data_IF_316718290395
#
_entry.id   IF_316718290395
#
_cell.length_a   1.000
_cell.length_b   1.000
_cell.length_c   1.000
_cell.angle_alpha   90.00
_cell.angle_beta   90.00
_cell.angle_gamma   90.00
#
_symmetry.space_group_name_H-M   'P 1'
#
loop_
_entity.id
_entity.type
_entity.pdbx_description
1 polymer ?
#
# COMPACT_ATOMS: atom_id res chain seq x y z
N UNK A 1 -10.37 6.18 12.49
CA UNK A 1 -10.97 4.62 11.79
C UNK A 1 -12.20 5.20 11.50
N UNK A 2 -13.27 5.51 12.91
CA UNK A 2 -14.77 4.96 11.85
C UNK A 2 -15.21 6.29 11.13
N UNK A 3 -14.42 7.58 11.07
CA UNK A 3 -14.73 8.40 9.95
C UNK A 3 -14.16 7.62 8.30
N UNK A 4 -13.12 7.08 9.02
CA UNK A 4 -12.69 6.55 7.67
C UNK A 4 -13.59 5.37 6.93
N UNK A 5 -13.97 4.73 7.34
CA UNK A 5 -14.89 3.61 7.26
C UNK A 5 -16.02 3.83 6.41
N UNK A 6 -16.97 5.06 6.85
CA UNK A 6 -17.95 5.81 6.53
C UNK A 6 -17.62 6.89 5.34
N UNK A 7 -16.67 6.97 4.93
CA UNK A 7 -15.74 7.67 3.75
C UNK A 7 -15.86 6.71 2.51
N UNK A 8 -15.20 5.19 3.03
CA UNK A 8 -15.51 4.64 2.05
C UNK A 8 -16.56 3.83 1.34
N UNK A 9 -17.71 4.05 2.50
CA UNK A 9 -18.81 3.79 2.21
C UNK A 9 -19.67 4.29 1.37
N UNK A 10 -19.38 5.79 1.62
CA UNK A 10 -19.67 6.96 1.12
C UNK A 10 -19.21 6.94 -0.38
N UNK A 11 -18.10 6.58 -0.88
CA UNK A 11 -17.21 7.08 -2.32
C UNK A 11 -17.03 5.53 -2.64
N UNK A 12 -17.24 4.24 -1.91
CA UNK A 12 -16.76 3.11 -2.64
C UNK A 12 -17.47 2.63 -3.79
N UNK A 13 -18.12 3.78 -4.37
CA UNK A 13 -19.32 3.16 -5.79
C UNK A 13 -19.93 2.31 -5.47
N UNK A 14 -20.08 1.23 -6.54
CA UNK A 14 -21.14 0.32 -6.32
C UNK A 14 -19.96 -1.10 -5.52
N UNK A 15 -18.66 -0.64 -4.67
CA UNK A 15 -18.08 -2.36 -4.55
C UNK A 15 -18.92 -2.40 -2.91
N UNK A 16 -18.51 -3.64 -2.39
CA UNK A 16 -18.99 -3.42 -0.98
C UNK A 16 -17.52 -3.60 -0.37
N UNK A 17 -17.82 -2.99 0.45
CA UNK A 17 -16.74 -2.36 2.03
C UNK A 17 -17.08 -3.90 3.00
N UNK A 18 -15.73 -4.72 2.63
CA UNK A 18 -15.60 -5.70 3.50
C UNK A 18 -14.46 -4.97 4.58
N UNK A 19 -14.85 -5.15 5.50
CA UNK A 19 -13.88 -5.11 7.22
C UNK A 19 -13.33 -5.82 7.56
N UNK A 20 -12.00 -6.47 7.62
CA UNK A 20 -11.48 -7.34 8.47
C UNK A 20 -11.17 -7.05 9.63
N UNK A 21 -11.27 -7.96 10.27
CA UNK A 21 -10.15 -8.37 11.34
C UNK A 21 -9.71 -9.78 11.68
N UNK A 22 -9.25 -9.88 12.58
CA UNK A 22 -8.63 -11.20 13.31
C UNK A 22 -9.50 -12.68 13.13
N UNK A 23 -10.82 -12.39 13.32
CA UNK A 23 -11.85 -13.33 12.80
C UNK A 23 -12.05 -13.84 11.58
N UNK A 24 -12.49 -12.57 11.21
CA UNK A 24 -13.24 -12.25 10.03
C UNK A 24 -12.11 -12.63 8.59
N UNK A 25 -11.19 -12.25 8.52
CA UNK A 25 -10.01 -12.63 7.27
C UNK A 25 -10.36 -14.15 7.33
N UNK A 26 -10.31 -15.43 8.34
CA UNK A 26 -10.67 -16.34 7.93
C UNK A 26 -11.82 -17.21 7.13
N UNK A 27 -12.26 -16.28 6.86
CA UNK A 27 -13.20 -16.75 6.09
C UNK A 27 -13.09 -16.23 4.67
N UNK A 28 -11.97 -15.33 4.44
CA UNK A 28 -11.29 -15.04 3.31
C UNK A 28 -10.23 -15.81 2.62
N UNK A 29 -9.27 -16.24 3.92
CA UNK A 29 -8.03 -16.68 3.99
C UNK A 29 -7.49 -17.69 4.45
N UNK A 30 -6.82 -18.48 3.98
CA UNK A 30 -5.84 -19.46 4.38
C UNK A 30 -4.59 -18.89 5.06
N UNK A 31 -4.69 -18.53 5.99
CA UNK A 31 -3.18 -17.97 6.67
C UNK A 31 -2.32 -19.26 7.04
N UNK A 32 -1.33 -19.73 5.96
CA UNK A 32 -0.10 -20.74 6.86
C UNK A 32 0.25 -20.44 8.17
N UNK A 33 0.07 -21.73 9.05
CA UNK A 33 0.61 -21.66 10.53
C UNK A 33 1.86 -21.22 11.25
N UNK A 34 2.88 -21.28 10.13
CA UNK A 34 4.33 -20.72 10.75
C UNK A 34 4.07 -18.80 10.32
N UNK A 35 3.16 -18.04 9.72
CA UNK A 35 2.91 -16.53 9.78
C UNK A 35 1.81 -16.78 11.02
N UNK A 36 1.03 -17.13 11.29
CA UNK A 36 0.12 -16.97 12.23
C UNK A 36 1.30 -17.46 13.77
N UNK A 37 1.98 -18.00 13.63
CA UNK A 37 3.04 -18.48 14.99
C UNK A 37 4.04 -17.78 15.06
N UNK A 38 4.67 -16.54 13.51
CA UNK A 38 5.32 -15.37 13.86
C UNK A 38 4.56 -14.55 14.16
N UNK A 39 3.34 -14.05 13.86
CA UNK A 39 2.85 -13.23 14.64
C UNK A 39 2.56 -13.18 16.37
N UNK A 40 1.92 -14.26 16.32
CA UNK A 40 1.72 -14.67 18.34
C UNK A 40 3.05 -14.52 18.53
N UNK A 41 4.03 -15.13 17.87
CA UNK A 41 5.59 -14.59 19.08
C UNK A 41 5.87 -13.70 19.04
N UNK A 42 5.34 -12.75 18.21
CA UNK A 42 5.71 -11.34 17.99
C UNK A 42 7.56 -11.16 17.26
N UNK A 43 7.51 -12.36 16.50
CA UNK A 43 8.45 -12.41 15.29
C UNK A 43 8.32 -11.20 14.21
N UNK A 44 6.85 -11.23 13.81
CA UNK A 44 6.16 -10.67 12.84
C UNK A 44 5.09 -9.48 13.83
N UNK A 45 5.22 -8.33 13.26
CA UNK A 45 4.41 -6.99 13.85
C UNK A 45 3.18 -7.20 12.41
N UNK A 46 2.31 -6.13 13.29
CA UNK A 46 0.99 -6.30 12.29
C UNK A 46 0.62 -5.60 11.23
N UNK A 47 1.75 -4.92 10.77
CA UNK A 47 1.86 -3.60 10.03
C UNK A 47 2.65 -4.79 8.57
N UNK A 48 3.69 -5.36 8.91
CA UNK A 48 3.65 -6.64 8.17
C UNK A 48 3.06 -7.82 7.94
N UNK A 49 2.37 -8.29 9.18
CA UNK A 49 1.13 -9.25 8.47
C UNK A 49 -0.16 -8.30 7.93
N UNK A 50 0.12 -7.43 7.75
CA UNK A 50 -0.55 -6.36 6.72
C UNK A 50 -0.34 -6.47 5.29
N UNK A 51 1.24 -6.55 5.20
CA UNK A 51 1.49 -6.56 4.23
C UNK A 51 1.32 -7.77 3.66
N UNK A 52 1.12 -8.98 3.95
CA UNK A 52 0.89 -10.73 3.38
C UNK A 52 -0.44 -10.53 3.51
N UNK A 53 -1.56 -9.93 3.79
CA UNK A 53 -3.30 -10.27 4.20
C UNK A 53 -3.61 -8.95 2.76
N UNK A 54 -2.95 -7.69 2.64
CA UNK A 54 -3.11 -6.93 1.11
C UNK A 54 -2.95 -7.77 -0.17
N UNK A 55 -1.78 -8.22 -0.04
CA UNK A 55 -1.06 -8.58 -1.51
C UNK A 55 -1.94 -10.07 -1.25
N UNK A 56 -2.36 -11.40 -0.77
CA UNK A 56 -3.05 -12.58 -0.62
C UNK A 56 -4.88 -12.19 -1.09
N UNK A 57 -4.91 -11.12 -0.13
CA UNK A 57 -6.55 -10.49 -0.50
C UNK A 57 -6.45 -9.92 -2.28
N UNK A 58 -5.71 -9.27 -2.53
CA UNK A 58 -5.80 -8.99 -3.77
C UNK A 58 -5.53 -10.16 -5.11
N UNK A 59 -4.50 -11.08 -4.68
CA UNK A 59 -3.90 -11.66 -5.30
C UNK A 59 -6.00 -13.25 -5.63
N UNK A 60 -6.17 -13.11 -4.56
CA UNK A 60 -7.55 -14.24 -4.63
C UNK A 60 -8.55 -13.61 -4.93
N UNK A 61 -8.79 -12.32 -4.87
CA UNK A 61 -10.23 -11.34 -5.34
C UNK A 61 -10.38 -10.60 -6.56
N UNK A 62 -9.06 -10.07 -6.19
CA UNK A 62 -8.83 -8.51 -6.84
C UNK A 62 -9.45 -7.14 -5.79
N UNK A 63 -9.90 -6.48 -6.10
CA UNK A 63 -10.30 -5.19 -6.04
C UNK A 63 -9.38 -4.57 -5.50
N UNK A 64 -9.96 -3.27 -4.61
CA UNK A 64 -9.07 -2.25 -3.66
C UNK A 64 -8.59 -2.38 -2.02
N UNK A 65 -7.42 -2.80 -1.85
CA UNK A 65 -7.01 -2.43 -0.36
C UNK A 65 -7.08 -1.76 -0.06
N UNK A 66 -7.94 -0.92 0.89
CA UNK A 66 -7.46 0.69 2.40
C UNK A 66 -7.14 0.50 3.45
N UNK A 67 -6.17 0.58 4.16
CA UNK A 67 -5.73 0.81 5.40
C UNK A 67 -6.71 1.38 5.87
N UNK A 68 -7.08 0.98 7.46
CA UNK A 68 -8.49 1.41 8.14
C UNK A 68 -8.10 2.89 8.07
N UNK A 69 -7.40 3.92 8.20
CA UNK A 69 -7.09 5.29 8.45
C UNK A 69 -6.93 5.95 7.56
N UNK A 70 -7.31 5.38 5.82
CA UNK A 70 -7.59 6.11 4.51
C UNK A 70 -9.02 6.69 4.85
N UNK A 71 -8.63 8.23 4.37
CA UNK A 71 -10.28 8.99 4.46
C UNK A 71 -10.38 9.76 3.00
N UNK A 72 -11.34 9.04 2.26
CA UNK A 72 -11.76 9.04 0.80
C UNK A 72 -12.68 10.86 0.83
N UNK A 73 -12.24 11.29 0.33
CA UNK A 73 -12.68 12.90 -0.03
C UNK A 73 -13.69 13.08 -1.19
N UNK A 74 -13.85 12.04 -1.86
CA UNK A 74 -14.39 12.13 -3.30
C UNK A 74 -14.74 10.51 -3.48
N UNK A 75 -15.22 10.21 -4.78
CA UNK A 75 -15.60 8.92 -5.50
C UNK A 75 -14.13 8.58 -6.11
N UNK A 76 -13.66 7.56 -6.28
CA UNK A 76 -12.13 6.91 -6.52
C UNK A 76 -12.62 6.72 -8.22
N UNK A 77 -11.13 7.52 -8.64
CA UNK A 77 -11.22 7.45 -10.42
C UNK A 77 -11.45 6.35 -11.11
N UNK A 78 -11.99 6.30 -12.10
CA UNK A 78 -12.44 4.95 -12.47
C UNK A 78 -11.44 4.60 -13.33
N UNK A 79 -10.29 5.88 -13.55
CA UNK A 79 -9.29 5.15 -14.42
C UNK A 79 -8.37 4.06 -13.80
N UNK A 80 -8.36 4.18 -12.23
CA UNK A 80 -7.73 3.14 -11.42
C UNK A 80 -7.70 1.44 -11.69
N UNK A 81 -9.66 1.78 -11.66
CA UNK A 81 -9.91 0.22 -11.88
C UNK A 81 -9.97 -0.41 -13.58
N UNK A 82 -9.27 0.50 -14.41
CA UNK A 82 -9.13 0.77 -16.02
C UNK A 82 -7.88 -0.15 -15.92
N UNK A 83 -6.77 -0.27 -15.10
CA UNK A 83 -5.46 -0.86 -14.92
C UNK A 83 -5.36 -2.47 -14.62
N UNK A 84 -4.53 -3.07 -15.03
CA UNK A 84 -4.37 -4.68 -14.17
C UNK A 84 -4.13 -4.51 -12.76
N UNK A 85 -3.25 -3.60 -12.26
CA UNK A 85 -3.24 -3.22 -10.97
C UNK A 85 -2.63 -1.54 -11.17
N UNK A 86 -2.87 -0.84 -9.75
CA UNK A 86 -1.86 0.52 -9.59
C UNK A 86 -2.18 0.71 -7.99
N UNK A 87 -1.16 1.14 -7.90
CA UNK A 87 -0.61 2.08 -6.20
C UNK A 87 -0.23 3.13 -6.89
N UNK A 88 0.08 4.03 -6.10
CA UNK A 88 0.79 5.54 -6.33
C UNK A 88 2.46 5.13 -5.81
N UNK A 89 2.99 6.19 -6.53
CA UNK A 89 4.33 5.74 -6.34
C UNK A 89 5.10 7.11 -6.33
N UNK A 90 6.77 6.63 -6.07
CA UNK A 90 7.24 8.28 -6.32
C UNK A 90 7.23 8.74 -7.63
N UNK A 91 6.86 9.90 -7.61
CA UNK A 91 7.49 10.62 -9.17
C UNK A 91 8.47 11.32 -8.93
N UNK A 92 9.45 11.12 -10.07
CA UNK A 92 10.68 11.43 -10.36
C UNK A 92 10.78 13.04 -10.95
N UNK A 93 9.36 13.49 -11.14
CA UNK A 93 9.09 14.61 -12.26
C UNK A 93 8.18 15.92 -10.93
N UNK A 94 8.17 15.47 -9.59
CA UNK A 94 7.35 16.10 -8.98
C UNK A 94 8.51 17.85 -8.59
N UNK A 95 7.97 18.78 -8.69
CA UNK A 95 8.59 20.04 -8.48
C UNK A 95 9.04 20.42 -7.35
N UNK A 96 7.89 20.11 -6.21
CA UNK A 96 8.08 20.06 -4.59
C UNK A 96 9.10 19.16 -4.04
N UNK A 97 10.04 18.56 -4.34
CA UNK A 97 10.58 17.26 -3.75
C UNK A 97 11.51 17.12 -1.96
N UNK A 98 12.03 18.50 -2.20
CA UNK A 98 12.59 19.27 -1.08
C UNK A 98 11.18 19.24 0.17
N UNK A 99 10.28 19.77 0.05
CA UNK A 99 9.40 20.14 1.11
C UNK A 99 9.22 18.92 1.53
N UNK A 100 8.87 17.37 0.82
CA UNK A 100 8.11 16.20 1.10
C UNK A 100 9.28 15.59 1.93
N UNK A 101 11.17 15.95 1.43
CA UNK A 101 11.76 15.37 2.13
C UNK A 101 12.09 16.05 3.54
N UNK A 102 11.91 17.13 3.77
CA UNK A 102 11.78 18.32 4.68
C UNK A 102 10.68 17.57 5.72
N UNK A 103 9.42 17.36 4.92
CA UNK A 103 7.85 16.92 6.22
C UNK A 103 8.39 15.77 6.93
N UNK A 104 8.78 14.44 5.66
CA UNK A 104 9.27 13.05 6.51
C UNK A 104 10.95 12.28 5.55
N UNK A 105 11.99 12.71 5.58
CA UNK A 105 12.98 11.53 4.57
C UNK A 105 12.89 10.32 4.77
N UNK A 106 12.76 9.72 6.17
CA UNK A 106 12.32 8.56 5.57
C UNK A 106 11.99 7.72 4.69
N UNK A 107 10.31 8.26 4.71
CA UNK A 107 9.40 7.87 3.35
C UNK A 107 9.77 8.78 2.23
N UNK A 108 9.24 9.97 2.15
CA UNK A 108 9.92 10.59 1.39
C UNK A 108 11.64 11.00 0.52
N UNK A 109 12.00 10.25 -0.44
CA UNK A 109 13.41 10.61 -0.81
C UNK A 109 13.48 10.13 -2.15
N UNK A 110 14.39 11.26 -2.79
CA UNK A 110 14.51 10.97 -4.41
C UNK A 110 16.17 10.83 -4.17
N UNK A 111 16.47 10.51 -3.12
CA UNK A 111 18.33 9.74 -3.26
C UNK A 111 18.32 8.64 -4.65
N UNK A 112 19.27 8.28 -5.74
CA UNK A 112 19.20 7.19 -5.97
C UNK A 112 19.40 5.97 -5.02
N UNK A 113 19.56 6.09 -3.67
CA UNK A 113 19.79 4.57 -2.97
C UNK A 113 18.40 4.39 -1.86
N UNK A 114 17.54 5.32 -2.31
CA UNK A 114 15.93 5.10 -1.32
C UNK A 114 15.20 4.01 -2.29
N UNK A 115 15.02 2.78 -1.93
CA UNK A 115 13.99 2.19 -2.44
C UNK A 115 12.94 1.86 -1.87
N UNK A 116 11.87 2.73 -1.28
CA UNK A 116 11.22 2.86 -0.47
C UNK A 116 10.53 4.09 -1.61
N UNK A 117 9.82 3.33 -2.23
CA UNK A 117 8.65 4.13 -3.63
C UNK A 117 7.53 4.15 -4.20
N UNK A 118 6.64 3.14 -3.25
CA UNK A 118 5.52 3.19 -3.38
C UNK A 118 4.49 3.23 -2.28
N UNK A 119 3.44 3.47 -1.77
CA UNK A 119 2.65 3.55 -0.99
C UNK A 119 1.52 2.09 -0.73
N UNK A 120 1.82 1.62 -0.06
CA UNK A 120 1.10 0.21 0.41
C UNK A 120 -0.49 0.23 0.81
N UNK A 121 -0.58 1.55 1.22
CA UNK A 121 -2.01 2.08 2.29
C UNK A 121 -3.00 1.80 1.34
N UNK A 122 -3.22 1.89 -0.16
CA UNK A 122 -3.45 1.83 -1.04
C UNK A 122 -3.48 0.94 -2.24
N UNK A 123 -4.05 0.24 -2.74
CA UNK A 123 -3.49 -1.10 -3.81
C UNK A 123 -5.32 -1.16 -4.80
N UNK A 124 -5.15 -1.15 -5.75
CA UNK A 124 -5.79 -1.61 -6.91
C UNK A 124 -5.23 -2.81 -7.72
N UNK A 125 -6.08 -3.92 -7.68
CA UNK A 125 -5.61 -4.87 -8.69
C UNK A 125 -6.63 -5.94 -9.02
N UNK A 126 -6.43 -6.35 -10.17
CA UNK A 126 -7.33 -7.30 -11.00
C UNK A 126 -7.03 -8.68 -10.25
N UNK A 127 -7.95 -9.77 -9.81
CA UNK A 127 -7.23 -10.95 -8.80
C UNK A 127 -6.50 -11.67 -10.44
N UNK A 128 -5.47 -12.21 -9.49
CA UNK A 128 -4.01 -13.23 -10.30
C UNK A 128 -3.41 -12.81 -11.04
N UNK A 129 -3.22 -10.83 -10.94
CA UNK A 129 -2.23 -10.10 -10.85
C UNK A 129 -1.07 -10.49 -11.07
N UNK A 130 0.01 -10.45 -11.88
CA UNK A 130 1.32 -10.98 -12.17
C UNK A 130 2.17 -10.08 -11.15
N UNK A 131 1.78 -9.13 -11.20
CA UNK A 131 2.81 -7.98 -10.34
C UNK A 131 2.49 -8.85 -8.46
N UNK A 132 0.96 -8.41 -8.20
CA UNK A 132 0.37 -8.94 -7.08
C UNK A 132 1.24 -10.20 -6.36
N UNK A 133 0.98 -11.32 -7.50
CA UNK A 133 1.37 -12.68 -7.34
C UNK A 133 2.66 -12.39 -6.82
N UNK A 134 3.44 -11.99 -7.23
CA UNK A 134 5.10 -12.23 -7.42
C UNK A 134 5.51 -11.58 -6.25
N UNK A 135 4.97 -10.28 -5.65
CA UNK A 135 5.09 -9.51 -4.52
C UNK A 135 4.89 -10.72 -3.01
N UNK A 136 3.40 -11.07 -3.15
CA UNK A 136 3.44 -12.29 -2.28
C UNK A 136 3.95 -13.71 -1.75
N UNK A 137 4.41 -13.90 -2.78
CA UNK A 137 5.43 -15.06 -3.45
C UNK A 137 6.95 -14.73 -2.43
N UNK A 138 7.47 -13.83 -2.88
CA UNK A 138 8.80 -13.09 -2.55
C UNK A 138 8.15 -12.26 -0.72
N UNK A 139 7.58 -11.90 -0.57
CA UNK A 139 7.09 -12.23 1.08
C UNK A 139 6.94 -12.88 1.76
N UNK A 140 6.32 -14.27 0.99
CA UNK A 140 6.09 -15.88 1.69
C UNK A 140 7.19 -16.36 2.33
N UNK A 141 8.43 -16.46 0.64
CA UNK A 141 9.41 -17.05 1.06
C UNK A 141 10.45 -16.49 1.75
N UNK A 142 10.23 -14.93 1.92
CA UNK A 142 10.86 -13.66 2.78
C UNK A 142 10.26 -14.39 4.42
N UNK A 143 9.87 -14.41 5.09
CA UNK A 143 9.29 -14.70 6.13
C UNK A 143 9.02 -16.51 6.32
N UNK A 144 8.92 -17.51 5.36
CA UNK A 144 9.37 -18.61 5.61
C UNK A 144 10.74 -18.57 6.09
N UNK A 145 11.99 -18.06 5.58
CA UNK A 145 13.37 -18.15 5.58
C UNK A 145 13.74 -17.33 7.06
N UNK A 146 13.36 -15.94 7.98
CA UNK A 146 13.11 -14.92 8.24
C UNK A 146 12.79 -14.92 9.41
N UNK A 147 12.73 -14.44 10.83
CA UNK A 147 12.40 -14.07 11.97
C UNK A 147 12.33 -13.03 12.45
N UNK A 148 13.02 -11.70 11.60
CA UNK A 148 12.61 -10.27 11.52
C UNK A 148 12.81 -9.88 9.97
N UNK A 149 12.61 -8.65 10.23
CA UNK A 149 12.43 -7.91 8.54
C UNK A 149 14.08 -6.84 8.79
N UNK A 150 15.27 -6.45 8.12
CA UNK A 150 16.06 -5.67 8.22
C UNK A 150 15.51 -4.57 7.82
N UNK A 151 14.67 -3.71 7.05
CA UNK A 151 13.57 -2.55 7.36
C UNK A 151 12.03 -3.09 6.94
N UNK A 152 11.68 -2.10 8.03
CA UNK A 152 10.07 -1.62 8.34
C UNK A 152 9.82 -1.45 6.88
N UNK A 153 9.75 -0.96 5.52
CA UNK A 153 9.24 -0.97 4.40
C UNK A 153 9.77 -2.16 3.51
N UNK A 154 9.84 -3.01 3.85
CA UNK A 154 10.50 -4.53 2.96
C UNK A 154 9.57 -4.92 1.98
N UNK A 155 8.05 -4.78 1.98
CA UNK A 155 6.86 -4.74 1.08
C UNK A 155 7.36 -3.49 -0.10
N UNK A 156 7.69 -2.18 0.09
CA UNK A 156 8.46 -1.44 -0.80
C UNK A 156 9.18 -1.80 -1.42
N UNK A 157 10.63 -2.09 -0.73
CA UNK A 157 11.78 -2.16 -0.83
C UNK A 157 11.68 -3.60 -2.28
N UNK A 158 10.95 -4.57 -2.22
CA UNK A 158 10.23 -5.80 -2.77
C UNK A 158 9.81 -5.12 -4.18
N UNK A 159 8.83 -4.64 -4.22
CA UNK A 159 8.34 -3.99 -5.34
C UNK A 159 9.29 -3.24 -6.06
N UNK A 160 10.07 -2.22 -5.22
CA UNK A 160 11.06 -1.46 -6.07
C UNK A 160 12.12 -2.12 -7.12
N UNK A 161 12.60 -3.34 -6.20
CA UNK A 161 13.16 -4.29 -6.61
C UNK A 161 12.83 -4.91 -8.06
N UNK A 162 11.45 -5.44 -7.81
CA UNK A 162 11.00 -6.12 -9.03
C UNK A 162 10.80 -5.53 -9.74
N UNK A 163 10.74 -4.61 -9.82
CA UNK A 163 9.87 -3.57 -11.05
C UNK A 163 11.38 -2.75 -11.85
N UNK A 164 12.35 -2.60 -11.00
CA UNK A 164 13.46 -1.98 -11.80
C UNK A 164 14.06 -2.91 -12.62
N UNK A 165 14.29 -4.42 -11.77
CA UNK A 165 15.31 -5.25 -12.11
C UNK A 165 14.41 -6.53 -12.95
N UNK A 166 13.70 -6.41 -13.04
CA UNK A 166 12.43 -7.33 -13.99
C UNK A 166 10.78 -7.85 -14.46
N UNK A 167 10.19 -6.81 -13.89
CA UNK A 167 9.01 -6.34 -14.46
C UNK A 167 8.93 -4.64 -14.69
N UNK A 168 10.29 -4.15 -15.24
CA UNK A 168 9.82 -2.75 -15.72
C UNK A 168 8.94 -2.45 -16.51
N UNK A 169 8.34 -3.33 -17.56
CA UNK A 169 7.37 -3.07 -18.62
C UNK A 169 5.57 -3.39 -17.90
N UNK A 170 6.01 -4.24 -16.67
CA UNK A 170 4.47 -4.20 -15.91
C UNK A 170 4.52 -3.52 -14.77
N UNK A 171 5.13 -1.95 -14.41
CA UNK A 171 4.98 -0.98 -13.92
C UNK A 171 3.59 -0.22 -14.56
N UNK A 172 2.63 -0.31 -13.30
CA UNK A 172 1.67 0.66 -13.31
C UNK A 172 2.25 2.24 -14.04
N UNK A 173 1.06 2.79 -13.86
CA UNK A 173 1.31 4.34 -14.32
C UNK A 173 1.87 5.21 -13.16
N UNK A 174 2.59 5.62 -13.03
CA UNK A 174 3.11 6.37 -12.06
C UNK A 174 1.93 7.76 -11.55
N UNK A 175 2.09 7.87 -10.46
CA UNK A 175 0.90 8.83 -9.98
C UNK A 175 1.67 8.90 -8.62
N UNK A 176 1.86 10.08 -8.24
CA UNK A 176 2.62 10.16 -7.14
C UNK A 176 2.17 10.38 -5.67
N UNK A 177 3.07 9.77 -5.26
CA UNK A 177 2.48 9.04 -3.73
C UNK A 177 2.38 10.10 -2.49
N UNK A 178 2.66 11.21 -3.00
CA UNK A 178 2.31 12.33 -2.33
C UNK A 178 1.00 13.03 -1.94
N UNK A 179 0.39 12.48 -3.38
CA UNK A 179 -0.99 12.87 -3.75
C UNK A 179 -1.90 12.41 -2.56
N UNK A 180 -1.77 11.10 -2.06
CA UNK A 180 -2.62 10.76 -0.90
C UNK A 180 -2.20 11.39 0.46
N UNK A 181 -0.81 11.98 0.45
CA UNK A 181 -0.67 12.72 1.87
C UNK A 181 -0.55 14.23 2.36
N UNK A 182 -1.31 14.68 1.40
CA UNK A 182 -1.14 16.29 1.34
C UNK A 182 -2.07 16.92 2.51
N UNK A 183 -3.17 16.06 2.81
CA UNK A 183 -3.75 16.46 4.21
C UNK A 183 -3.08 16.43 5.43
N UNK A 184 -2.06 15.91 5.52
CA UNK A 184 -0.76 15.66 6.39
C UNK A 184 0.01 16.70 6.53
N UNK A 185 0.64 16.77 5.39
CA UNK A 185 1.68 17.80 5.11
C UNK A 185 1.08 19.54 5.24
N UNK A 186 -0.21 19.63 4.54
CA UNK A 186 -0.89 20.80 5.02
C UNK A 186 -1.17 20.71 6.79
N UNK A 187 -1.49 19.71 7.07
CA UNK A 187 -2.00 19.62 9.27
C UNK A 187 -0.40 20.45 9.41
N UNK A 188 0.34 19.62 9.23
CA UNK A 188 1.81 20.19 10.03
C UNK A 188 2.46 21.57 9.89
N UNK A 189 2.11 21.75 8.30
CA UNK A 189 2.44 23.21 8.24
C UNK A 189 1.84 24.49 8.14
N UNK A 190 0.77 24.07 9.23
CA UNK A 190 -0.15 24.99 9.61
C UNK A 190 -1.14 25.18 7.99
N UNK A 191 -2.53 24.91 8.33
CA UNK A 191 -3.66 24.90 7.37
C UNK A 191 -3.09 26.11 6.36
N UNK A 192 -3.51 25.94 5.18
CA UNK A 192 -3.60 27.43 4.35
C UNK A 192 -4.61 26.58 2.83
N UNK A 193 -5.74 27.35 3.23
CA UNK A 193 -7.24 27.23 2.55
C UNK A 193 -6.83 27.51 0.97
N UNK A 194 -5.97 28.01 0.61
CA UNK A 194 -5.26 27.66 -0.48
C UNK A 194 -4.57 26.92 -1.45
N UNK A 195 -4.10 25.90 -0.87
CA UNK A 195 -3.68 24.45 -0.62
C UNK A 195 -4.26 23.36 -0.95
N UNK A 196 -5.70 23.58 -0.54
CA UNK A 196 -6.78 22.47 -0.74
C UNK A 196 -7.67 22.45 -1.67
N UNK A 197 -7.56 23.95 -2.13
CA UNK A 197 -8.22 24.46 -3.17
C UNK A 197 -7.50 23.49 -4.91
#
# INVERSE_FOLDING_TARGET
VKICYKSMEKYGRDYTVIRLDNESMKEYLDIPEYILEKLNDKRMGYAHFSDILRLALLSNYGGVWMDATILLTDYLSEKYFEMDYFLFQRDENLENKKEWEDYDSIYFSWSKKSKVRMLSSVIFSHKNNKVINTLLDMLMIFWENNDSVPNYFILQILYNELIENYYKKEQCQVISDTFPHEMFRVWFDKYSEERLM
#
